data_IF_417703901782
#
_entry.id   IF_417703901782
#
_cell.length_a   1.000
_cell.length_b   1.000
_cell.length_c   1.000
_cell.angle_alpha   90.00
_cell.angle_beta   90.00
_cell.angle_gamma   90.00
#
_symmetry.space_group_name_H-M   'P 1'
#
loop_
_entity.id
_entity.type
_entity.pdbx_description
1 polymer ?
#
# COMPACT_ATOMS: atom_id res chain seq x y z
N UNK A 1 9.83 -12.53 -16.62
CA UNK A 1 10.47 -11.20 -16.90
C UNK A 1 10.56 -10.86 -15.11
N UNK A 2 12.28 -10.22 -14.34
CA UNK A 2 12.80 -9.83 -13.57
C UNK A 2 12.03 -8.58 -13.21
N UNK A 3 11.34 -8.47 -11.48
CA UNK A 3 10.41 -7.06 -11.37
C UNK A 3 11.93 -6.38 -10.41
N UNK A 4 13.02 -6.59 -11.21
CA UNK A 4 13.97 -5.29 -10.28
C UNK A 4 15.31 -5.12 -11.70
N UNK A 5 14.37 -4.59 -12.50
CA UNK A 5 15.77 -4.50 -14.22
C UNK A 5 16.77 -2.42 -13.27
N UNK A 6 15.95 -1.91 -12.69
CA UNK A 6 16.72 -1.25 -11.87
C UNK A 6 16.03 -0.79 -10.79
N UNK A 7 16.93 0.13 -9.70
CA UNK A 7 16.89 0.37 -8.71
C UNK A 7 16.12 1.79 -8.60
N UNK A 8 15.53 1.97 -9.90
CA UNK A 8 14.56 3.50 -9.31
C UNK A 8 13.17 3.01 -9.28
N UNK A 9 13.00 3.94 -8.89
CA UNK A 9 11.12 3.29 -8.03
C UNK A 9 10.55 3.83 -9.07
N UNK A 10 9.51 3.29 -9.23
CA UNK A 10 8.45 3.43 -10.38
C UNK A 10 7.72 4.49 -10.50
N UNK A 11 7.51 5.52 -10.95
CA UNK A 11 6.87 6.99 -10.43
C UNK A 11 5.50 7.38 -10.71
N UNK A 12 4.71 5.90 -10.75
CA UNK A 12 3.62 5.99 -10.40
C UNK A 12 3.32 4.89 -8.93
N UNK A 13 4.21 5.16 -8.05
CA UNK A 13 4.19 4.67 -7.34
C UNK A 13 3.98 6.12 -6.06
N UNK A 14 2.97 6.11 -5.88
CA UNK A 14 2.53 7.25 -4.73
C UNK A 14 2.36 6.88 -2.72
N UNK A 15 2.51 7.16 -2.26
CA UNK A 15 2.34 7.37 -0.93
C UNK A 15 1.88 8.56 0.10
N UNK A 16 1.38 8.35 1.09
CA UNK A 16 0.80 9.19 1.88
C UNK A 16 0.49 8.86 3.27
N UNK A 17 1.23 10.05 4.31
CA UNK A 17 0.95 9.28 5.90
C UNK A 17 0.58 11.06 6.48
N UNK A 18 0.06 10.97 7.55
CA UNK A 18 -0.12 12.20 8.30
C UNK A 18 -0.10 12.12 9.86
N UNK A 19 0.54 10.68 10.47
CA UNK A 19 0.43 10.79 11.49
C UNK A 19 2.15 10.82 11.83
N UNK A 20 2.92 10.44 13.25
CA UNK A 20 4.01 10.52 13.70
C UNK A 20 5.15 9.83 12.66
N UNK A 21 6.48 9.83 12.59
CA UNK A 21 6.94 9.26 11.75
C UNK A 21 7.17 7.78 12.26
N UNK A 22 7.62 6.91 11.84
CA UNK A 22 7.82 5.35 12.17
C UNK A 22 9.49 5.54 12.94
N UNK A 23 9.53 5.06 14.34
CA UNK A 23 10.73 4.52 14.67
C UNK A 23 11.69 4.11 13.74
N UNK A 24 13.15 4.61 13.77
CA UNK A 24 14.26 3.90 12.52
C UNK A 24 14.91 2.36 13.91
N UNK A 25 13.92 1.79 13.87
CA UNK A 25 14.10 0.72 14.24
C UNK A 25 13.92 -0.61 14.17
N UNK A 26 14.26 -2.18 14.25
CA UNK A 26 13.69 -3.17 13.45
C UNK A 26 12.49 -3.26 14.43
N UNK A 27 11.38 -3.68 12.90
CA UNK A 27 10.21 -3.74 13.29
C UNK A 27 9.79 -5.13 13.25
N UNK A 28 9.37 -6.04 14.17
CA UNK A 28 9.17 -7.38 14.43
C UNK A 28 7.63 -8.20 13.97
N UNK A 29 7.22 -7.17 13.58
CA UNK A 29 5.29 -7.84 13.25
C UNK A 29 5.23 -8.59 13.31
N UNK A 30 4.01 -8.93 13.78
CA UNK A 30 3.28 -10.84 13.75
C UNK A 30 2.26 -10.90 12.66
N UNK A 31 2.81 -10.94 11.69
CA UNK A 31 1.41 -10.74 10.05
C UNK A 31 0.20 -11.77 10.46
N UNK A 32 -1.07 -11.04 10.42
CA UNK A 32 -2.37 -11.72 9.98
C UNK A 32 -2.85 -11.82 8.76
N UNK A 33 -2.66 -12.91 8.48
CA UNK A 33 -3.48 -13.09 7.11
C UNK A 33 -5.05 -13.47 7.26
N UNK A 34 -5.69 -12.68 6.21
CA UNK A 34 -7.30 -13.06 5.77
C UNK A 34 -8.13 -13.21 4.81
N UNK A 35 -9.02 -13.36 4.65
CA UNK A 35 -9.91 -13.35 3.03
C UNK A 35 -9.29 -11.89 2.06
N UNK A 36 -9.00 -10.68 2.58
CA UNK A 36 -8.91 -9.61 2.37
C UNK A 36 -7.40 -9.18 1.79
N UNK A 37 -6.22 -8.99 3.29
CA UNK A 37 -5.11 -9.23 2.66
C UNK A 37 -4.18 -9.41 3.98
N UNK A 38 -3.03 -9.22 4.18
CA UNK A 38 -2.09 -9.23 5.48
C UNK A 38 -2.02 -8.05 6.19
N UNK A 39 -2.61 -8.03 7.65
CA UNK A 39 -2.69 -6.96 8.70
C UNK A 39 -0.81 -7.29 9.17
N UNK A 40 -0.56 -6.13 9.79
CA UNK A 40 0.89 -5.67 10.33
C UNK A 40 0.96 -5.05 11.41
N UNK A 41 0.78 -5.12 12.57
CA UNK A 41 0.47 -4.44 13.47
C UNK A 41 2.41 -3.59 13.35
N UNK A 42 1.82 -1.91 13.65
CA UNK A 42 2.92 -1.08 13.49
C UNK A 42 2.86 0.19 14.36
N UNK A 43 4.02 0.68 14.60
CA UNK A 43 4.14 1.74 15.79
C UNK A 43 3.01 2.86 15.56
N UNK A 44 2.96 3.35 16.96
CA UNK A 44 1.89 4.27 16.97
C UNK A 44 0.23 3.20 17.65
N UNK A 45 0.03 2.38 17.59
CA UNK A 45 -1.19 1.86 17.59
C UNK A 45 -1.43 1.45 16.12
N UNK A 46 -1.27 2.06 15.43
CA UNK A 46 -1.29 1.36 13.79
C UNK A 46 -1.10 0.20 13.27
N UNK A 47 -1.96 -0.43 12.00
CA UNK A 47 -2.39 -1.55 11.12
C UNK A 47 -1.75 -1.35 9.84
N UNK A 48 -0.81 -1.99 9.32
CA UNK A 48 -0.83 -1.51 8.37
C UNK A 48 -1.63 -2.79 7.06
N UNK A 49 -2.31 -2.56 6.01
CA UNK A 49 -3.15 -3.09 5.86
C UNK A 49 -2.75 -3.92 4.38
N UNK A 50 -1.92 -4.71 3.67
CA UNK A 50 -1.36 -4.99 2.36
C UNK A 50 -2.50 -5.56 2.03
N UNK A 51 -2.76 -4.78 0.91
CA UNK A 51 -4.35 -5.70 -0.24
C UNK A 51 -4.33 -6.78 -0.78
N UNK A 52 -4.83 -8.15 -0.28
CA UNK A 52 -4.66 -9.19 -1.63
C UNK A 52 -5.46 -9.09 -3.22
N UNK A 53 -6.79 -8.50 -2.84
CA UNK A 53 -7.38 -8.13 -3.83
C UNK A 53 -7.38 -7.08 -4.42
N UNK A 54 -6.78 -6.41 -5.69
CA UNK A 54 -6.82 -5.07 -6.03
C UNK A 54 -7.73 -4.68 -6.87
N UNK A 55 -8.25 -3.66 -6.47
CA UNK A 55 -9.93 -3.27 -7.24
C UNK A 55 -9.25 -2.10 -8.34
N UNK A 56 -9.31 -2.23 -9.53
CA UNK A 56 -8.92 -0.91 -10.40
C UNK A 56 -9.93 0.35 -10.02
N UNK A 57 -9.33 1.46 -9.51
CA UNK A 57 -9.72 2.28 -9.72
C UNK A 57 -9.58 3.55 -10.92
N UNK A 58 -10.21 4.23 -11.52
CA UNK A 58 -10.27 4.94 -12.54
C UNK A 58 -9.45 6.77 -12.15
N UNK A 59 -9.15 6.77 -11.21
CA UNK A 59 -8.08 8.04 -10.15
C UNK A 59 -7.13 8.16 -9.90
N UNK A 60 -6.21 8.47 -10.67
CA UNK A 60 -5.09 9.07 -10.46
C UNK A 60 -4.37 10.09 -9.71
N UNK A 61 -3.59 10.20 -8.71
CA UNK A 61 -3.56 8.91 -7.46
C UNK A 61 -4.61 8.15 -7.06
N UNK A 62 -5.00 6.84 -6.82
CA UNK A 62 -5.86 6.03 -6.09
C UNK A 62 -5.94 6.63 -4.64
N UNK A 63 -7.11 7.05 -4.46
CA UNK A 63 -7.39 7.55 -2.95
C UNK A 63 -7.49 6.23 -1.68
N UNK A 64 -6.77 6.44 -0.75
CA UNK A 64 -7.51 5.41 0.17
C UNK A 64 -9.08 5.51 0.39
N UNK A 65 -9.66 4.78 0.96
CA UNK A 65 -10.75 4.61 1.98
C UNK A 65 -10.94 5.56 3.14
N UNK A 66 -11.91 7.21 2.97
CA UNK A 66 -12.14 7.72 4.61
C UNK A 66 -11.33 6.97 5.70
N UNK A 67 -10.40 7.80 6.38
CA UNK A 67 -10.37 7.32 8.47
C UNK A 67 -8.94 6.64 8.10
N UNK A 68 -8.19 6.55 6.89
CA UNK A 68 -7.18 5.87 6.65
C UNK A 68 -5.94 6.76 7.12
N UNK A 69 -5.29 6.51 8.16
CA UNK A 69 -3.91 7.47 8.29
C UNK A 69 -2.83 7.37 7.03
N UNK A 70 -3.06 7.13 6.63
CA UNK A 70 -2.00 6.92 5.51
C UNK A 70 -2.08 5.68 4.31
N UNK A 71 -1.38 5.54 3.35
CA UNK A 71 -1.48 4.55 1.90
C UNK A 71 -0.56 4.37 1.36
N UNK A 72 -0.31 3.40 0.55
CA UNK A 72 0.50 3.27 -0.83
C UNK A 72 -0.53 3.03 -2.16
N UNK A 73 -0.13 3.45 -3.30
CA UNK A 73 -0.87 3.35 -4.15
C UNK A 73 -0.26 2.99 -5.45
N UNK A 74 -0.31 2.01 -6.45
CA UNK A 74 0.55 2.30 -7.91
C UNK A 74 -0.11 1.77 -8.79
N UNK A 75 0.34 1.31 -9.94
CA UNK A 75 -0.46 0.52 -11.35
C UNK A 75 0.35 -0.54 -11.73
N UNK A 76 -0.24 -1.10 -12.89
CA UNK A 76 0.01 -2.45 -13.16
C UNK A 76 -0.21 -2.24 -14.82
N UNK A 77 0.48 -2.86 -15.86
CA UNK A 77 -0.14 -3.04 -17.04
C UNK A 77 -1.65 -3.84 -17.10
N UNK A 78 -2.67 -3.76 -17.58
CA UNK A 78 -3.95 -4.42 -17.69
C UNK A 78 -3.75 -5.37 -18.75
N UNK A 79 -5.23 -6.03 -18.95
CA UNK A 79 -4.62 -7.19 -20.15
C UNK A 79 -4.72 -6.88 -21.55
N UNK A 80 -5.73 -5.39 -21.23
CA UNK A 80 -5.51 -4.81 -22.85
C UNK A 80 -4.58 -3.94 -23.01
N UNK A 81 -3.35 -3.72 -22.15
CA UNK A 81 -2.36 -3.14 -21.99
C UNK A 81 -2.68 -1.54 -21.44
N UNK A 82 -4.17 -1.39 -21.37
CA UNK A 82 -4.03 -0.22 -19.80
C UNK A 82 -3.78 0.10 -18.54
N UNK A 83 -3.06 0.74 -18.32
CA UNK A 83 -2.33 0.59 -17.11
C UNK A 83 -3.43 0.88 -15.91
N UNK A 84 -3.83 0.00 -15.26
CA UNK A 84 -4.89 0.30 -14.40
C UNK A 84 -3.89 0.91 -12.97
N UNK A 85 -4.64 1.31 -11.88
CA UNK A 85 -4.28 1.68 -10.53
C UNK A 85 -5.08 1.45 -9.35
N UNK A 86 -4.64 1.13 -8.57
CA UNK A 86 -5.35 0.61 -7.27
C UNK A 86 -4.22 1.39 -5.67
N UNK A 87 -4.93 1.44 -5.39
CA UNK A 87 -4.49 1.27 -3.35
C UNK A 87 -3.83 -0.07 -3.35
N UNK A 88 -2.10 -0.08 -3.13
CA UNK A 88 -1.54 -1.52 -2.53
C UNK A 88 -2.05 -1.43 -0.91
N UNK A 89 -1.77 -0.78 -0.38
CA UNK A 89 -1.82 -1.25 1.60
C UNK A 89 -2.12 0.43 1.61
N UNK A 90 -3.16 0.42 2.88
CA UNK A 90 -3.86 1.43 3.64
C UNK A 90 -3.18 1.14 5.35
N UNK A 91 -2.85 2.11 5.89
CA UNK A 91 -2.73 2.01 7.53
C UNK A 91 -3.66 2.54 8.13
N UNK A 92 -4.11 2.27 8.91
CA UNK A 92 -5.65 2.28 9.96
C UNK A 92 -4.72 3.28 11.08
N UNK A 93 -5.38 3.61 11.06
CA UNK A 93 -5.35 4.62 13.18
C UNK A 93 -6.04 3.12 13.73
N UNK A 94 -5.14 3.25 14.98
CA UNK A 94 -6.07 2.07 15.96
C UNK A 94 -7.33 2.97 17.04
#
# INVERSE_FOLDING_TARGET
MAQSVTDTPDRVVTRAYTGEPFPRGELTPRPADDAHGTRLPAPHGTTLHVHRVLAPVPGNPPLPRAGAAGHVAGGWPGPDGVRLHAVLMTLDAG
#
